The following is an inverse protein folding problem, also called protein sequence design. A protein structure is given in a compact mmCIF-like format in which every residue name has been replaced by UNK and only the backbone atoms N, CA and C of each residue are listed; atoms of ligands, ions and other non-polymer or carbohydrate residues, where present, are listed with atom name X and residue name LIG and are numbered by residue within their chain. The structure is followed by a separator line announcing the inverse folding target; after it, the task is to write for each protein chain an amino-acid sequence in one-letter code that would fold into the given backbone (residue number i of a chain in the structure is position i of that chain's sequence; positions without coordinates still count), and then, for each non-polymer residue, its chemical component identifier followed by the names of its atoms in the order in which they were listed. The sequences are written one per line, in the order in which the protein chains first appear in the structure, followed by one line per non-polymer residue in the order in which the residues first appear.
data_IF_102620225123
#
_entry.id   IF_102620225123
#
_cell.length_a   1.000
_cell.length_b   1.000
_cell.length_c   1.000
_cell.angle_alpha   90.00
_cell.angle_beta   90.00
_cell.angle_gamma   90.00
#
_symmetry.space_group_name_H-M   'P 1'
#
loop_
_entity.id
_entity.type
_entity.pdbx_description
1 polymer ?
#
# COMPACT_ATOMS: atom_id res chain seq x y z
N UNK A 1 5.23 11.93 38.08
CA UNK A 1 4.19 11.01 36.82
C UNK A 1 4.20 11.82 35.54
N UNK A 2 4.16 11.48 34.70
CA UNK A 2 4.08 12.10 33.37
C UNK A 2 4.52 11.78 31.98
N UNK A 3 4.89 10.05 31.06
CA UNK A 3 4.85 9.48 30.72
C UNK A 3 3.71 9.09 29.86
N UNK A 4 3.90 9.44 28.76
CA UNK A 4 2.99 8.79 27.57
C UNK A 4 2.48 7.44 27.64
N UNK A 5 1.53 7.01 27.19
CA UNK A 5 0.96 5.53 26.83
C UNK A 5 2.73 4.98 26.17
N UNK A 6 2.69 5.52 25.06
CA UNK A 6 3.89 5.51 24.10
C UNK A 6 5.51 4.91 24.63
N UNK A 7 5.32 6.17 25.38
CA UNK A 7 7.18 6.02 26.61
C UNK A 7 6.98 4.96 27.31
N UNK A 8 5.32 4.84 28.12
CA UNK A 8 5.35 3.53 28.98
C UNK A 8 5.69 1.71 28.29
N UNK A 9 5.14 2.12 26.74
CA UNK A 9 4.95 1.20 26.58
C UNK A 9 6.74 0.84 25.99
N UNK A 10 6.95 1.65 25.56
CA UNK A 10 8.30 1.78 25.06
C UNK A 10 9.34 1.07 25.95
N UNK A 11 9.22 1.67 27.27
CA UNK A 11 9.87 1.16 28.70
C UNK A 11 9.74 -0.21 28.81
N UNK A 12 8.95 -0.84 28.47
CA UNK A 12 8.69 -2.36 28.69
C UNK A 12 8.90 -3.16 27.55
N UNK A 13 9.22 -2.84 26.43
CA UNK A 13 9.95 -3.77 25.01
C UNK A 13 8.87 -3.51 24.33
N UNK A 14 6.91 -2.90 24.21
CA UNK A 14 6.63 -3.37 23.74
C UNK A 14 6.44 -2.46 22.40
N UNK A 15 7.31 -2.59 21.70
CA UNK A 15 7.19 -1.66 20.25
C UNK A 15 6.66 -2.04 19.07
N UNK A 16 5.50 -2.84 19.13
CA UNK A 16 4.55 -3.11 18.23
C UNK A 16 3.50 -1.84 18.88
N UNK A 17 2.89 -2.17 20.29
CA UNK A 17 2.41 -1.43 20.98
C UNK A 17 2.62 0.09 20.99
N UNK A 18 3.76 0.92 20.38
CA UNK A 18 4.34 2.16 20.50
C UNK A 18 3.86 2.32 19.08
N UNK A 19 4.44 1.64 17.93
CA UNK A 19 4.04 1.61 16.56
C UNK A 19 2.50 1.78 16.61
N UNK A 20 1.75 0.87 17.39
CA UNK A 20 0.18 1.42 17.15
C UNK A 20 -0.30 2.67 17.27
N UNK A 21 0.00 2.80 18.78
CA UNK A 21 -0.30 4.39 19.44
C UNK A 21 0.29 5.60 18.96
N UNK A 22 1.67 5.39 18.30
CA UNK A 22 2.00 6.32 17.45
C UNK A 22 1.39 6.77 16.27
N UNK A 23 0.85 5.60 15.58
CA UNK A 23 0.35 5.41 13.89
C UNK A 23 -1.05 5.43 14.42
N UNK A 24 -1.86 5.92 15.26
CA UNK A 24 -3.62 6.28 15.28
C UNK A 24 -3.34 6.80 14.78
N UNK A 25 -5.10 6.97 14.38
CA UNK A 25 -5.31 7.77 13.59
C UNK A 25 -6.62 8.18 14.03
N UNK A 26 -7.90 9.30 14.49
CA UNK A 26 -8.89 9.39 15.54
C UNK A 26 -10.00 9.16 14.44
N UNK A 27 -11.22 9.05 14.72
CA UNK A 27 -12.06 9.41 13.94
C UNK A 27 -12.36 11.38 14.04
N UNK A 28 -12.31 11.65 15.33
CA UNK A 28 -11.97 13.20 15.83
C UNK A 28 -11.42 13.94 14.93
N UNK A 29 -9.99 13.27 14.55
CA UNK A 29 -9.04 14.03 13.77
C UNK A 29 -9.16 14.41 12.33
N UNK A 30 -10.01 13.59 12.11
CA UNK A 30 -10.31 13.52 10.47
C UNK A 30 -11.91 14.24 10.44
N UNK A 31 -12.91 14.69 11.40
CA UNK A 31 -13.65 15.22 11.76
C UNK A 31 -13.56 16.51 11.82
N UNK A 32 -12.69 17.02 12.62
CA UNK A 32 -11.89 18.29 12.71
C UNK A 32 -11.41 19.20 11.41
N UNK A 33 -11.02 18.29 10.34
CA UNK A 33 -10.94 18.39 9.05
C UNK A 33 -12.09 18.85 7.91
N UNK A 34 -12.97 17.49 8.01
CA UNK A 34 -14.21 17.75 7.49
C UNK A 34 -15.19 18.95 7.61
N UNK A 35 -15.02 19.24 9.12
CA UNK A 35 -16.14 20.34 9.50
C UNK A 35 -15.11 20.91 10.82
N UNK A 36 -14.82 21.95 10.58
CA UNK A 36 -13.79 22.50 11.34
C UNK A 36 -14.23 23.10 12.49
N UNK A 37 -15.61 23.42 12.78
CA UNK A 37 -16.38 24.16 13.48
C UNK A 37 -17.44 23.27 13.93
N UNK A 38 -17.42 22.15 13.98
CA UNK A 38 -18.41 21.13 14.09
C UNK A 38 -19.51 21.60 13.37
N UNK A 39 -20.78 21.48 14.18
CA UNK A 39 -21.85 21.65 13.85
C UNK A 39 -22.26 23.17 12.77
N UNK A 40 -21.54 24.31 13.45
CA UNK A 40 -22.06 25.65 12.65
C UNK A 40 -20.79 25.42 11.35
N UNK A 41 -20.23 24.34 11.15
CA UNK A 41 -19.15 24.13 9.73
C UNK A 41 -20.28 24.96 8.38
N UNK A 42 -19.65 25.58 7.55
CA UNK A 42 -20.17 26.35 6.81
C UNK A 42 -21.17 25.21 5.63
N UNK A 43 -19.80 24.36 5.35
CA UNK A 43 -20.26 23.36 4.72
C UNK A 43 -20.84 21.79 5.35
N UNK A 44 -22.22 20.89 5.47
CA UNK A 44 -22.05 20.15 6.70
C UNK A 44 -22.06 18.37 5.52
N UNK A 45 -21.19 17.57 6.12
CA UNK A 45 -21.65 16.08 5.27
C UNK A 45 -21.78 15.26 5.99
N UNK A 46 -22.06 14.08 5.29
CA UNK A 46 -23.38 12.80 5.62
C UNK A 46 -21.73 12.20 6.62
N UNK A 47 -22.01 11.83 8.03
CA UNK A 47 -21.21 10.69 9.09
C UNK A 47 -20.68 9.95 8.65
N UNK A 48 -21.40 9.40 7.09
CA UNK A 48 -20.31 7.69 6.87
C UNK A 48 -19.51 8.35 5.56
N UNK A 49 -19.30 9.72 5.34
CA UNK A 49 -17.89 10.41 4.68
C UNK A 49 -16.89 10.43 5.46
N UNK A 50 -17.37 11.06 6.99
CA UNK A 50 -15.82 10.54 7.84
C UNK A 50 -15.66 9.30 8.26
N UNK A 51 -16.44 8.59 8.56
CA UNK A 51 -15.80 7.14 8.55
C UNK A 51 -15.51 6.25 7.52
N UNK A 52 -15.50 7.02 6.03
CA UNK A 52 -15.01 6.46 5.03
C UNK A 52 -13.22 6.99 5.45
N UNK A 53 -13.33 7.67 5.25
CA UNK A 53 -12.13 9.31 4.97
C UNK A 53 -11.03 8.32 6.10
N UNK A 54 -11.74 8.13 7.50
CA UNK A 54 -11.42 7.65 8.42
C UNK A 54 -10.97 6.17 8.46
N UNK A 55 -11.51 5.41 7.82
CA UNK A 55 -11.12 3.83 7.35
C UNK A 55 -9.91 4.05 5.92
N UNK A 56 -10.06 4.75 5.52
CA UNK A 56 -8.86 5.29 4.27
C UNK A 56 -7.51 5.36 4.93
N UNK A 57 -7.44 6.61 5.97
CA UNK A 57 -6.27 6.93 6.77
C UNK A 57 -5.60 6.04 7.78
N UNK A 58 -6.50 4.95 8.24
CA UNK A 58 -5.92 4.18 9.43
C UNK A 58 -5.85 3.19 8.70
N UNK A 59 -6.48 2.73 7.54
CA UNK A 59 -6.01 1.49 7.26
C UNK A 59 -4.37 1.26 7.00
N UNK A 60 -4.23 -0.16 6.88
CA UNK A 60 -2.73 -0.66 6.64
C UNK A 60 -2.17 -0.98 5.08
N UNK A 61 -3.27 -1.02 4.61
CA UNK A 61 -3.71 -1.82 3.17
C UNK A 61 -3.49 -0.96 1.97
N UNK A 62 -1.99 -0.22 1.94
CA UNK A 62 -1.46 0.53 1.33
C UNK A 62 -1.59 0.41 -0.41
N UNK A 63 -1.94 -0.77 -0.55
CA UNK A 63 -1.75 -1.42 -2.21
C UNK A 63 -2.88 -0.35 -2.90
N UNK A 64 -2.38 -0.01 -4.32
CA UNK A 64 -3.37 1.08 -5.02
C UNK A 64 -4.70 0.45 -5.44
N UNK A 65 -4.83 -1.02 -6.13
CA UNK A 65 -5.75 -1.76 -5.97
C UNK A 65 -6.99 -2.09 -4.90
N UNK A 66 -6.21 -2.31 -3.42
CA UNK A 66 -6.96 -2.03 -2.59
C UNK A 66 -7.41 -0.70 -2.09
N UNK A 67 -7.23 0.59 -1.78
CA UNK A 67 -7.18 1.59 -2.27
C UNK A 67 -8.71 1.56 -3.06
N UNK A 68 -8.69 1.37 -4.40
CA UNK A 68 -8.99 1.41 -5.04
C UNK A 68 -10.94 0.73 -5.19
N UNK A 69 -10.81 -0.26 -5.09
CA UNK A 69 -11.43 -1.12 -3.74
C UNK A 69 -12.80 -0.30 -2.60
N UNK A 70 -11.63 0.08 -2.04
CA UNK A 70 -12.31 0.72 -0.77
C UNK A 70 -12.86 1.94 -1.26
N UNK A 71 -12.73 3.19 -2.13
CA UNK A 71 -12.93 3.97 -3.15
C UNK A 71 -14.34 3.66 -3.53
N UNK A 72 -14.53 2.23 -4.26
CA UNK A 72 -15.84 1.81 -4.93
C UNK A 72 -16.98 1.69 -3.98
N UNK A 73 -16.18 1.30 -2.77
CA UNK A 73 -17.10 0.56 -1.67
C UNK A 73 -18.04 1.84 -1.14
N UNK A 74 -17.68 3.12 -1.38
CA UNK A 74 -18.47 4.35 -0.62
C UNK A 74 -19.27 5.07 -1.58
N UNK A 75 -20.63 5.09 -2.15
CA UNK A 75 -21.18 5.10 -3.25
C UNK A 75 -21.07 7.13 -3.42
N UNK A 76 -20.64 7.50 -2.71
CA UNK A 76 -21.23 9.50 -2.64
C UNK A 76 -19.02 8.99 -2.71
N UNK A 77 -18.33 8.10 -3.05
CA UNK A 77 -17.47 8.99 -3.09
C UNK A 77 -16.92 9.80 -4.45
N UNK A 78 -17.23 9.85 -5.30
CA UNK A 78 -16.78 10.46 -6.32
C UNK A 78 -17.50 12.17 -6.28
N UNK A 79 -18.93 12.14 -5.20
CA UNK A 79 -19.37 13.09 -5.50
C UNK A 79 -18.23 13.73 -4.50
N UNK A 80 -17.81 13.62 -3.53
CA UNK A 80 -17.54 14.07 -2.74
C UNK A 80 -15.89 14.53 -2.93
N UNK A 81 -15.50 14.14 -3.64
CA UNK A 81 -13.98 13.30 -4.47
C UNK A 81 -13.02 14.25 -3.47
N UNK A 82 -13.29 16.15 -4.28
CA UNK A 82 -12.61 17.07 -4.01
C UNK A 82 -12.20 17.33 -2.36
N UNK A 83 -13.31 16.73 -1.46
CA UNK A 83 -13.46 17.07 0.06
C UNK A 83 -12.52 16.18 0.84
N UNK A 84 -12.88 14.74 0.16
CA UNK A 84 -11.88 13.23 0.44
C UNK A 84 -10.47 13.66 0.10
N UNK A 85 -9.88 14.28 -0.45
CA UNK A 85 -8.83 14.55 -1.02
C UNK A 85 -8.05 16.05 -0.08
N UNK A 86 -9.06 17.05 -0.02
CA UNK A 86 -8.63 17.63 0.94
C UNK A 86 -8.38 16.90 2.28
N UNK A 87 -9.11 15.86 2.78
CA UNK A 87 -9.13 15.72 4.31
C UNK A 87 -7.96 15.09 4.47
N UNK A 88 -7.66 13.87 3.18
CA UNK A 88 -6.49 12.84 3.44
C UNK A 88 -5.38 13.98 3.34
N UNK A 89 -5.20 14.85 2.76
CA UNK A 89 -3.96 16.12 2.40
C UNK A 89 -3.84 16.34 3.66
N UNK A 90 -4.95 17.04 4.75
CA UNK A 90 -4.51 17.44 5.62
C UNK A 90 -4.33 16.61 7.24
N UNK A 91 -4.58 15.42 6.94
CA UNK A 91 -4.43 14.54 7.71
C UNK A 91 -3.01 14.04 7.56
N UNK A 92 -2.67 13.91 6.35
CA UNK A 92 -0.98 13.57 5.65
C UNK A 92 -0.20 14.91 6.64
N UNK A 93 -0.47 16.22 5.95
CA UNK A 93 0.31 17.48 6.21
C UNK A 93 0.71 17.86 7.64
N UNK A 94 -0.81 17.04 8.95
CA UNK A 94 -0.48 17.40 9.84
C UNK A 94 0.86 16.11 10.66
N UNK A 95 0.83 15.00 9.91
CA UNK A 95 2.31 14.26 10.46
C UNK A 95 3.23 14.48 10.16
N UNK A 96 3.63 15.43 9.33
CA UNK A 96 4.64 16.39 8.86
C UNK A 96 4.88 17.57 10.28
N UNK A 97 3.99 18.18 10.62
CA UNK A 97 3.78 19.32 11.69
C UNK A 97 3.91 19.04 12.72
N UNK A 98 3.86 17.70 13.41
CA UNK A 98 4.17 17.20 15.01
C UNK A 98 5.80 17.41 14.76
N UNK A 99 5.68 17.64 16.95
CA UNK A 99 7.36 17.63 17.37
C UNK A 99 8.57 16.61 16.83
N UNK A 100 8.41 16.19 16.48
CA UNK A 100 8.66 15.00 15.58
C UNK A 100 8.09 14.40 14.90
N UNK A 101 8.64 14.43 13.64
CA UNK A 101 7.88 13.86 12.02
C UNK A 101 8.49 12.79 11.97
N UNK A 102 6.58 12.26 11.68
CA UNK A 102 6.05 10.53 11.69
C UNK A 102 6.32 10.50 10.31
N UNK A 103 7.60 9.84 9.55
CA UNK A 103 8.21 9.49 8.73
C UNK A 103 7.42 8.58 8.03
N UNK A 104 6.77 7.61 8.89
CA UNK A 104 6.28 6.18 8.10
C UNK A 104 4.58 6.90 8.17
N UNK A 105 3.94 7.38 8.41
CA UNK A 105 2.90 7.45 8.55
C UNK A 105 2.69 8.79 7.45
N UNK A 106 4.03 9.82 7.60
CA UNK A 106 3.62 10.79 6.16
C UNK A 106 3.70 10.20 4.89
N UNK A 107 4.22 8.97 4.44
CA UNK A 107 4.58 7.87 3.43
C UNK A 107 3.43 7.38 3.14
N UNK A 108 3.22 6.53 4.13
CA UNK A 108 1.86 5.98 4.08
C UNK A 108 0.74 6.56 3.71
N UNK A 109 0.31 7.77 4.28
CA UNK A 109 -0.81 8.93 4.23
C UNK A 109 -0.33 9.02 2.21
N UNK A 110 1.12 9.20 2.01
CA UNK A 110 1.42 9.91 0.58
C UNK A 110 1.07 9.08 -0.14
N UNK A 111 1.31 7.66 0.17
CA UNK A 111 0.51 6.61 -0.88
C UNK A 111 -0.62 6.34 -1.32
N UNK A 112 -1.16 7.03 -0.55
CA UNK A 112 -2.66 6.74 -0.35
C UNK A 112 -3.57 7.93 -1.06
N UNK A 113 -2.63 8.99 -0.66
CA UNK A 113 -3.31 10.41 -1.35
C UNK A 113 -2.90 10.35 -2.70
N UNK A 114 -1.52 9.66 -3.25
CA UNK A 114 -0.95 9.99 -4.42
C UNK A 114 -2.04 9.17 -5.16
N UNK A 115 -2.65 8.08 -4.62
CA UNK A 115 -3.56 7.01 -5.78
C UNK A 115 -4.40 7.53 -5.66
N UNK A 116 -5.31 8.07 -4.50
CA UNK A 116 -6.74 8.60 -4.71
C UNK A 116 -6.41 9.22 -5.95
N UNK A 117 -5.56 10.44 -5.70
CA UNK A 117 -5.34 11.63 -6.98
C UNK A 117 -5.41 10.80 -8.25
N UNK A 118 -4.80 10.16 -8.40
CA UNK A 118 -4.13 9.68 -10.22
C UNK A 118 -5.83 8.60 -10.39
N UNK A 119 -6.01 8.55 -9.49
CA UNK A 119 -7.52 7.51 -9.28
C UNK A 119 -8.81 8.62 -10.20
N UNK A 120 -8.42 10.16 -9.53
CA UNK A 120 -10.00 10.62 -9.49
C UNK A 120 -9.30 11.15 -11.08
N UNK A 121 -7.84 11.72 -11.75
CA UNK A 121 -7.73 11.97 -12.52
C UNK A 121 -7.75 11.11 -13.68
N UNK A 122 -7.54 9.76 -13.43
CA UNK A 122 -7.82 8.70 -14.04
C UNK A 122 -9.87 8.73 -14.69
N UNK A 123 -10.57 9.16 -13.81
CA UNK A 123 -12.26 8.52 -13.30
C UNK A 123 -12.60 9.54 -14.35
N UNK A 124 -11.88 10.90 -13.95
CA UNK A 124 -12.68 12.40 -14.75
C UNK A 124 -12.04 12.50 -16.41
N UNK A 125 -11.02 11.31 -16.93
CA UNK A 125 -10.48 11.30 -18.07
C UNK A 125 -11.87 10.78 -18.62
N UNK A 126 -11.76 9.70 -18.39
CA UNK A 126 -12.82 8.76 -18.73
C UNK A 126 -14.36 9.23 -18.97
N UNK A 127 -14.89 10.16 -18.12
CA UNK A 127 -16.19 10.83 -18.70
C UNK A 127 -17.25 9.87 -18.39
N UNK A 128 -17.35 8.80 -17.29
CA UNK A 128 -18.14 7.24 -16.93
C UNK A 128 -18.77 8.43 -15.70
N UNK A 129 -20.61 7.79 -15.36
CA UNK A 129 -20.56 8.54 -14.07
C UNK A 129 -20.93 7.35 -13.24
N UNK A 130 -20.65 6.03 -13.66
CA UNK A 130 -20.86 5.28 -12.43
C UNK A 130 -19.45 4.76 -11.52
N UNK A 131 -19.22 5.32 -10.23
CA UNK A 131 -17.71 5.06 -9.63
C UNK A 131 -17.77 4.42 -9.47
N UNK A 132 -18.38 2.29 -9.27
CA UNK A 132 -18.21 0.86 -9.59
C UNK A 132 -17.37 1.00 -10.40
N UNK A 133 -17.89 0.86 -11.63
CA UNK A 133 -17.39 1.01 -13.35
C UNK A 133 -15.74 1.14 -13.86
N UNK A 134 -15.86 2.15 -13.32
CA UNK A 134 -14.70 3.40 -13.98
C UNK A 134 -13.20 3.18 -12.70
N UNK A 135 -13.51 2.76 -11.28
CA UNK A 135 -12.75 2.27 -10.53
C UNK A 135 -12.03 0.31 -10.93
N UNK A 136 -13.52 -0.66 -11.30
CA UNK A 136 -13.05 -1.20 -11.81
C UNK A 136 -12.06 -1.48 -12.82
N UNK A 137 -12.42 -0.44 -13.76
CA UNK A 137 -11.30 -0.56 -14.90
C UNK A 137 -10.14 -0.10 -14.79
N UNK A 138 -9.82 0.95 -13.85
CA UNK A 138 -8.72 1.12 -13.15
C UNK A 138 -7.60 0.45 -12.64
N UNK A 139 -8.48 -0.34 -11.33
CA UNK A 139 -7.68 -1.42 -11.37
C UNK A 139 -7.41 -2.24 -12.51
N UNK A 140 -8.14 -2.80 -13.12
CA UNK A 140 -7.84 -3.43 -14.42
C UNK A 140 -6.66 -3.27 -15.19
N UNK A 141 -6.53 -2.08 -15.28
CA UNK A 141 -5.17 -0.86 -16.27
C UNK A 141 -3.87 -1.05 -15.21
N UNK A 142 -4.46 -0.63 -13.72
CA UNK A 142 -2.90 -1.10 -12.77
C UNK A 142 -2.76 -2.97 -12.93
N UNK A 143 -4.07 -3.86 -13.00
CA UNK A 143 -3.47 -5.12 -12.93
C UNK A 143 -2.75 -5.82 -13.96
N UNK A 144 -2.63 -5.18 -15.37
CA UNK A 144 -2.45 -5.32 -16.70
C UNK A 144 -1.39 -6.15 -16.39
N UNK A 145 -0.48 -7.48 -17.26
CA UNK A 145 0.79 -7.84 -17.13
C UNK A 145 0.41 -9.25 -18.72
N UNK A 146 1.66 -8.74 -18.92
CA UNK A 146 1.80 -9.89 -19.88
C UNK A 146 2.60 -11.45 -19.90
N UNK A 147 3.32 -11.73 -20.67
CA UNK A 147 3.53 -13.22 -20.15
C UNK A 147 4.78 -13.12 -19.79
N UNK A 148 5.65 -12.74 -20.43
CA UNK A 148 7.20 -12.10 -20.70
C UNK A 148 7.33 -11.14 -19.53
N UNK A 149 6.08 -10.73 -18.42
CA UNK A 149 6.26 -9.55 -17.93
C UNK A 149 6.38 -10.25 -16.23
N UNK A 150 7.30 -10.11 -15.17
CA UNK A 150 7.59 -10.61 -13.50
C UNK A 150 6.93 -9.36 -12.73
N UNK A 151 6.01 -8.19 -13.59
CA UNK A 151 6.54 -6.90 -12.91
C UNK A 151 4.85 -6.53 -14.07
N UNK A 152 3.72 -5.68 -12.89
CA UNK A 152 2.95 -5.30 -13.14
C UNK A 152 3.22 -3.95 -14.14
N UNK A 153 3.44 -3.26 -15.19
CA UNK A 153 4.33 -1.97 -15.81
C UNK A 153 2.86 -1.31 -15.11
N UNK A 154 1.92 -1.00 -15.08
CA UNK A 154 1.24 -0.08 -14.62
C UNK A 154 0.93 0.62 -13.29
N UNK A 155 0.97 -0.59 -12.49
CA UNK A 155 1.28 -0.55 -11.13
C UNK A 155 2.66 -0.01 -10.72
N UNK A 156 3.99 -0.66 -11.24
CA UNK A 156 5.27 -0.36 -10.70
C UNK A 156 5.36 1.20 -10.99
N UNK A 157 4.63 1.69 -12.21
CA UNK A 157 4.89 3.29 -12.82
C UNK A 157 4.27 3.88 -11.63
N UNK A 158 3.21 3.31 -11.67
CA UNK A 158 2.07 4.04 -10.32
C UNK A 158 2.62 4.88 -9.10
N UNK A 159 3.68 3.57 -8.41
CA UNK A 159 4.08 3.41 -6.59
C UNK A 159 5.72 4.02 -7.05
N UNK A 160 6.20 4.16 -8.17
CA UNK A 160 7.55 4.76 -8.50
C UNK A 160 7.36 6.48 -8.79
N UNK A 161 6.12 6.49 -9.57
CA UNK A 161 6.03 7.93 -9.14
C UNK A 161 5.53 8.89 -8.10
N UNK A 162 4.56 7.74 -7.33
CA UNK A 162 4.00 8.04 -5.86
C UNK A 162 5.26 8.24 -4.92
N UNK A 163 6.41 7.30 -4.95
CA UNK A 163 7.83 7.57 -4.50
C UNK A 163 8.04 8.84 -4.48
N UNK A 164 8.69 9.18 -6.02
CA UNK A 164 9.42 10.29 -6.40
C UNK A 164 8.72 11.71 -6.37
N UNK A 165 7.29 11.74 -6.22
CA UNK A 165 6.67 13.00 -5.75
C UNK A 165 6.53 13.17 -4.32
N UNK A 166 7.40 12.12 -3.44
CA UNK A 166 6.69 12.52 -2.00
C UNK A 166 7.67 13.75 -1.41
N UNK A 167 6.69 14.70 -1.05
CA UNK A 167 6.90 16.25 -0.90
C UNK A 167 8.40 16.32 0.02
N UNK A 168 8.42 15.99 0.85
CA UNK A 168 9.16 15.43 2.35
C UNK A 168 10.86 14.88 1.88
N UNK A 169 11.80 15.66 1.25
CA UNK A 169 12.52 15.01 0.45
C UNK A 169 13.98 14.54 1.17
N UNK A 170 13.49 15.15 2.75
CA UNK A 170 15.16 15.16 3.70
C UNK A 170 14.83 14.11 4.52
N UNK A 171 13.73 13.55 4.45
CA UNK A 171 13.05 12.45 5.31
C UNK A 171 14.42 11.08 4.99
N UNK A 172 14.70 10.91 6.06
CA UNK A 172 15.64 9.52 5.89
C UNK A 172 15.13 8.26 5.61
N UNK A 173 13.94 7.98 5.73
CA UNK A 173 13.20 7.17 5.40
C UNK A 173 13.03 7.50 3.39
N UNK A 174 12.36 8.39 3.11
CA UNK A 174 12.44 8.79 1.88
C UNK A 174 13.72 8.68 1.36
N UNK A 175 14.65 9.52 1.99
CA UNK A 175 16.10 9.29 0.88
C UNK A 175 16.70 7.88 0.66
N UNK A 176 16.40 6.81 1.26
CA UNK A 176 17.22 5.56 1.64
C UNK A 176 15.65 4.46 0.76
N UNK A 177 14.77 4.47 1.16
CA UNK A 177 13.87 4.04 -0.15
C UNK A 177 13.88 4.62 -1.35
N UNK A 178 14.12 5.34 -1.62
CA UNK A 178 14.77 6.39 -3.25
C UNK A 178 15.64 5.69 -3.73
N UNK A 179 16.74 5.47 -2.68
CA UNK A 179 18.30 5.12 -3.29
C UNK A 179 18.33 3.36 -3.23
N UNK A 180 16.86 2.86 -2.67
CA UNK A 180 17.11 1.26 -3.19
C UNK A 180 16.38 0.94 -4.07
N UNK A 181 15.03 1.93 -4.83
CA UNK A 181 14.81 1.34 -5.72
C UNK A 181 15.05 1.75 -7.05
N UNK A 182 16.29 3.12 -6.65
CA UNK A 182 16.79 3.31 -7.57
C UNK A 182 17.89 2.23 -8.30
N UNK A 183 18.07 1.65 -7.56
CA UNK A 183 19.42 0.36 -7.73
C UNK A 183 18.64 -0.83 -8.64
N UNK A 184 17.33 -0.85 -8.44
CA UNK A 184 16.14 -1.60 -9.12
C UNK A 184 16.17 -1.49 -10.55
N UNK A 185 16.38 -1.98 -11.81
CA UNK A 185 15.76 -1.81 -13.15
C UNK A 185 14.42 -1.37 -13.61
N UNK A 186 13.91 -0.64 -13.80
CA UNK A 186 12.05 -0.96 -14.26
C UNK A 186 11.89 -1.78 -14.62
N UNK A 187 10.55 -2.85 -14.04
CA UNK A 187 10.18 -4.18 -14.62
C UNK A 187 10.85 -4.81 -13.82
N UNK A 188 11.61 -5.21 -12.91
CA UNK A 188 12.70 -5.92 -12.24
C UNK A 188 12.26 -5.97 -10.47
N UNK A 189 12.48 -7.25 -9.73
CA UNK A 189 12.26 -7.41 -8.42
C UNK A 189 13.38 -7.07 -7.60
N UNK A 190 13.06 -6.48 -6.54
CA UNK A 190 12.21 -5.93 -5.68
C UNK A 190 11.20 -4.84 -6.32
N UNK A 191 9.58 -5.34 -6.55
CA UNK A 191 9.07 -4.32 -7.00
C UNK A 191 8.93 -2.68 -6.36
N UNK A 192 8.90 -1.83 -6.16
CA UNK A 192 8.53 -0.32 -6.17
C UNK A 192 7.42 -0.67 -4.43
N UNK A 193 6.37 -1.46 -4.63
CA UNK A 193 5.45 -1.63 -3.91
C UNK A 193 5.79 -2.94 -2.48
N UNK A 194 7.18 -3.82 -2.87
CA UNK A 194 7.90 -4.06 -1.96
C UNK A 194 8.82 -3.46 -0.78
N UNK A 195 9.24 -2.58 -1.62
CA UNK A 195 9.89 -1.89 -0.90
C UNK A 195 9.51 -0.79 0.10
N UNK A 196 8.01 0.06 -0.60
CA UNK A 196 6.93 0.50 0.29
C UNK A 196 6.43 -0.42 1.17
N UNK A 197 6.28 -1.26 1.16
CA UNK A 197 5.83 -2.53 2.13
C UNK A 197 7.01 -2.43 3.45
N UNK A 198 8.81 -3.04 3.06
CA UNK A 198 9.70 -2.81 3.70
C UNK A 198 9.60 -1.62 4.80
N UNK A 199 9.52 -0.09 3.88
CA UNK A 199 9.35 0.97 4.38
C UNK A 199 8.60 1.21 5.81
N UNK A 200 7.85 0.64 5.19
CA UNK A 200 6.51 1.02 6.68
C UNK A 200 6.08 -0.07 7.62
N UNK A 201 6.66 -1.68 6.87
CA UNK A 201 6.16 -2.36 8.01
C UNK A 201 7.60 -3.36 8.73
N UNK A 202 8.67 -2.91 8.29
CA UNK A 202 9.52 -3.44 8.45
C UNK A 202 9.93 -4.53 7.51
N UNK A 203 11.21 -5.38 7.53
CA UNK A 203 11.69 -6.43 6.40
C UNK A 203 11.34 -7.70 6.67
N UNK A 204 10.61 -7.91 7.91
CA UNK A 204 10.51 -9.33 8.09
C UNK A 204 9.16 -9.46 7.17
N UNK A 205 7.86 -8.66 7.41
CA UNK A 205 6.72 -8.57 6.60
C UNK A 205 6.90 -9.77 5.25
N UNK A 206 7.80 -9.66 4.19
CA UNK A 206 7.95 -9.37 3.42
C UNK A 206 8.59 -11.24 2.91
N UNK A 207 9.40 -11.32 4.43
CA UNK A 207 9.87 -12.99 4.37
C UNK A 207 8.82 -13.66 5.29
N UNK A 208 8.00 -13.10 6.00
CA UNK A 208 6.83 -13.89 6.76
C UNK A 208 5.42 -14.15 6.20
N UNK A 209 5.10 -13.10 5.13
CA UNK A 209 4.13 -13.06 4.98
C UNK A 209 3.62 -13.07 2.99
N UNK A 210 2.91 -14.00 2.67
CA UNK A 210 2.36 -13.84 1.21
C UNK A 210 1.42 -12.56 1.00
N UNK A 211 1.70 -12.04 -0.24
CA UNK A 211 0.84 -10.93 -0.28
C UNK A 211 -0.17 -11.09 -1.67
N UNK A 212 -1.83 -11.18 -1.27
CA UNK A 212 -2.10 -10.75 -2.36
C UNK A 212 -1.80 -10.54 -3.92
N UNK A 213 -1.89 -10.92 -4.64
CA UNK A 213 -1.14 -10.75 -5.94
C UNK A 213 -2.66 -9.83 -6.81
N UNK A 214 -3.10 -9.30 -6.63
CA UNK A 214 -4.73 -8.30 -6.76
C UNK A 214 -4.58 -7.28 -5.63
N UNK A 215 -4.55 -7.21 -4.62
CA UNK A 215 -4.91 -6.14 -3.63
C UNK A 215 -3.81 -5.74 -2.58
N UNK A 216 -3.06 -6.73 -2.53
CA UNK A 216 -1.60 -6.91 -1.53
C UNK A 216 -1.87 -6.90 -0.43
N UNK A 217 -2.92 -7.43 -0.50
CA UNK A 217 -3.78 -8.04 1.39
C UNK A 217 -2.54 -9.35 1.89
N UNK A 218 -1.87 -8.97 2.78
CA UNK A 218 -0.99 -10.05 3.97
C UNK A 218 -1.38 -11.57 3.97
N UNK A 219 -1.16 -12.21 4.09
CA UNK A 219 -1.58 -13.81 4.14
C UNK A 219 -2.60 -14.04 3.76
N UNK A 220 -1.98 -14.02 1.92
CA UNK A 220 -2.88 -14.64 0.86
C UNK A 220 -2.40 -16.59 0.65
N UNK A 221 -3.06 -17.23 1.71
CA UNK A 221 -3.06 -18.42 1.95
C UNK A 221 -3.52 -19.20 0.88
N UNK A 222 -4.80 -18.99 -0.25
CA UNK A 222 -5.45 -19.27 -1.40
C UNK A 222 -4.26 -18.82 -2.46
N UNK A 223 -4.04 -19.93 -3.52
CA UNK A 223 -3.02 -19.94 -4.26
C UNK A 223 -3.50 -20.47 -5.76
N UNK A 224 -2.84 -20.18 -6.77
CA UNK A 224 -3.15 -20.85 -8.18
C UNK A 224 -2.69 -22.17 -8.03
N UNK A 225 -3.72 -23.37 -7.99
CA UNK A 225 -2.91 -24.91 -8.13
C UNK A 225 -1.97 -25.17 -9.51
N UNK A 226 -1.85 -24.38 -10.68
CA UNK A 226 -1.08 -24.78 -11.55
C UNK A 226 0.27 -23.54 -10.94
N UNK A 227 0.31 -22.80 -10.79
CA UNK A 227 1.58 -21.95 -10.70
C UNK A 227 2.13 -21.19 -9.52
N UNK A 228 0.94 -21.09 -8.41
CA UNK A 228 0.85 -21.45 -6.73
C UNK A 228 0.94 -19.40 -6.72
N UNK A 229 0.31 -18.54 -7.71
CA UNK A 229 0.63 -17.59 -7.44
C UNK A 229 -0.84 -17.09 -6.39
N UNK A 230 -0.25 -16.64 -5.49
CA UNK A 230 -0.98 -16.09 -3.86
C UNK A 230 -2.22 -14.75 -4.07
N UNK A 231 -3.04 -15.42 -3.73
CA UNK A 231 -4.59 -14.10 -3.67
C UNK A 231 -5.20 -14.80 -2.02
N UNK A 232 -5.61 -13.40 -1.48
CA UNK A 232 -6.47 -13.48 -0.46
C UNK A 232 -8.07 -14.24 -0.19
N UNK A 233 -8.45 -14.21 -1.48
CA UNK A 233 -9.72 -14.32 -2.00
C UNK A 233 -10.04 -15.47 -3.57
N UNK A 234 -11.13 -16.39 -3.25
CA UNK A 234 -11.75 -16.59 -5.12
C UNK A 234 -11.71 -15.37 -5.86
N UNK A 235 -12.71 -14.04 -5.34
CA UNK A 235 -12.74 -13.11 -6.01
C UNK A 235 -11.39 -12.47 -6.66
N UNK A 236 -10.69 -12.30 -5.49
CA UNK A 236 -8.97 -11.61 -6.26
C UNK A 236 -8.72 -12.58 -7.45
N UNK A 237 -8.69 -13.52 -7.27
CA UNK A 237 -8.38 -14.77 -8.29
C UNK A 237 -8.92 -14.55 -9.16
N UNK A 238 -10.12 -14.15 -9.42
CA UNK A 238 -11.50 -14.36 -10.55
C UNK A 238 -11.57 -12.93 -11.14
N UNK A 239 -10.83 -11.61 -10.22
CA UNK A 239 -10.72 -10.40 -10.72
C UNK A 239 -9.36 -10.28 -12.04
N UNK A 240 -8.51 -11.33 -11.10
CA UNK A 240 -7.23 -10.92 -11.86
C UNK A 240 -7.10 -11.92 -12.61
N UNK A 241 -7.67 -12.77 -13.13
CA UNK A 241 -7.68 -13.93 -14.05
C UNK A 241 -7.96 -13.82 -15.62
N UNK A 242 -8.43 -12.31 -15.83
CA UNK A 242 -8.39 -11.60 -17.38
C UNK A 242 -6.64 -11.71 -17.67
N UNK A 243 -5.54 -11.46 -16.76
CA UNK A 243 -4.22 -11.28 -17.33
C UNK A 243 -3.65 -12.61 -16.94
N UNK A 244 -3.44 -13.06 -15.23
CA UNK A 244 -3.25 -14.57 -14.86
C UNK A 244 -3.43 -15.59 -16.01
N UNK A 245 -4.13 -15.92 -16.17
CA UNK A 245 -5.22 -16.95 -16.90
C UNK A 245 -3.35 -16.92 -18.04
N UNK A 246 -2.99 -15.72 -19.18
CA UNK A 246 -2.35 -15.57 -19.76
C UNK A 246 -0.55 -16.17 -19.71
N UNK A 247 -0.27 -15.17 -18.16
CA UNK A 247 0.89 -15.48 -17.40
C UNK A 247 1.14 -16.67 -16.62
N UNK A 248 0.05 -17.58 -16.42
CA UNK A 248 0.38 -18.24 -15.35
C UNK A 248 1.77 -19.55 -15.49
N UNK A 249 1.58 -20.27 -16.93
CA UNK A 249 2.63 -20.91 -17.12
C UNK A 249 4.29 -20.39 -17.20
N UNK A 250 4.20 -18.71 -17.44
CA UNK A 250 5.25 -18.20 -17.05
C UNK A 250 6.00 -18.01 -15.54
N UNK A 251 4.62 -17.61 -14.86
CA UNK A 251 4.63 -16.94 -13.38
C UNK A 251 5.00 -18.92 -12.94
N UNK A 252 4.75 -19.68 -13.45
CA UNK A 252 4.92 -21.29 -12.96
C UNK A 252 6.73 -21.56 -13.24
N UNK A 253 6.95 -21.37 -14.37
CA UNK A 253 8.29 -21.36 -14.81
C UNK A 253 9.37 -20.46 -13.71
N UNK A 254 9.08 -19.36 -13.64
CA UNK A 254 9.96 -18.23 -12.38
C UNK A 254 10.17 -19.02 -11.01
N UNK A 255 8.65 -19.75 -10.19
CA UNK A 255 8.67 -20.18 -9.15
C UNK A 255 9.39 -21.24 -9.13
N UNK A 256 9.16 -22.16 -10.10
CA UNK A 256 10.82 -23.33 -10.00
C UNK A 256 11.93 -22.77 -10.15
N UNK A 257 12.02 -21.90 -10.94
CA UNK A 257 13.75 -20.93 -10.90
C UNK A 257 13.87 -20.51 -9.31
N UNK A 258 12.94 -19.25 -9.03
CA UNK A 258 12.84 -19.52 -7.60
C UNK A 258 13.12 -20.45 -6.00
N UNK A 259 13.19 -21.38 -6.20
CA UNK A 259 12.79 -22.66 -5.72
C UNK A 259 14.45 -23.46 -5.53
N UNK A 260 14.60 -23.34 -6.67
CA UNK A 260 15.98 -23.96 -6.98
C UNK A 260 16.92 -23.17 -6.75
N UNK A 261 16.92 -21.66 -6.90
CA UNK A 261 18.00 -20.78 -6.51
C UNK A 261 17.81 -20.66 -5.33
N UNK A 262 17.09 -20.74 -4.18
CA UNK A 262 17.01 -20.77 -2.95
C UNK A 262 18.32 -22.04 -2.31
N UNK A 263 19.02 -21.67 -2.00
CA UNK A 263 20.15 -22.83 -1.69
C UNK A 263 19.27 -23.52 -0.57
N UNK A 264 18.95 -24.85 -0.17
CA UNK A 264 19.02 -25.52 1.09
C UNK A 264 19.85 -24.75 2.25
N UNK A 265 19.13 -24.73 3.40
CA UNK A 265 19.83 -24.42 5.14
C UNK A 265 21.19 -25.44 4.67
N UNK A 266 20.95 -26.52 4.76
CA UNK A 266 21.90 -27.53 4.22
C UNK A 266 22.99 -27.46 3.35
N UNK A 267 22.74 -27.05 2.12
CA UNK A 267 23.81 -26.43 1.20
C UNK A 267 24.53 -24.87 1.92
N UNK A 268 23.90 -24.41 2.25
CA UNK A 268 24.33 -22.87 3.02
C UNK A 268 25.07 -23.55 3.81
N UNK A 269 25.02 -24.45 4.77
CA UNK A 269 25.59 -24.75 6.07
C UNK A 269 26.93 -25.35 5.36
N UNK A 270 27.03 -26.60 4.35
CA UNK A 270 28.10 -27.02 3.50
C UNK A 270 28.65 -26.20 2.85
N UNK A 271 28.67 -24.59 2.67
CA UNK A 271 29.48 -24.08 1.84
C UNK A 271 30.30 -23.35 3.10
N UNK A 272 29.51 -23.28 4.53
CA UNK A 272 30.35 -22.54 5.50
C UNK A 272 31.56 -23.60 6.34
N UNK A 273 30.67 -24.96 5.85
CA UNK A 273 32.00 -26.04 6.47
C UNK A 273 32.97 -25.83 5.31
N UNK A 274 33.36 -25.29 3.95
CA UNK A 274 34.26 -25.72 3.30
C UNK A 274 35.13 -23.95 3.46
N UNK A 275 34.81 -22.99 3.84
CA UNK A 275 35.31 -21.59 4.15
C UNK A 275 36.29 -21.96 5.62
N UNK A 276 36.53 -22.77 6.01
CA UNK A 276 37.40 -23.04 7.11
C UNK A 276 38.00 -24.49 6.88
N UNK A 277 39.28 -24.41 5.83
CA UNK A 277 40.56 -24.57 5.69
C UNK A 277 41.59 -23.49 5.41
#
# INVERSE_FOLDING_TARGET
MGKTASELAAFVGQHECVCIINNHISVDEVEKFLHPDGEKSEEQYPPELVLFIHDICKSHRVHPVAILLRLAQYPDALKYKKKVLYVVDRVFERQLRCKESNEVMSLKLWIILHVLREAIKFIEEKNEKDPATVVTVYCKFLLQMEPDQQVRPNLETLLRNAVRSFPYHHSLLFETLVKAIAKVPFMSRPTAYEFIVQSLFGHRILACSKFCATCGTPNADKKCPNCKFPYCSRDCQKFDWVFHKKCCDSIKGWNVQQEEQVMSIEDLQSQLGQINV
#
